data_IF_091038413265
#
_entry.id   IF_091038413265
#
_cell.length_a   1.000
_cell.length_b   1.000
_cell.length_c   1.000
_cell.angle_alpha   90.00
_cell.angle_beta   90.00
_cell.angle_gamma   90.00
#
_symmetry.space_group_name_H-M   'P 1'
#
loop_
_entity.id
_entity.type
_entity.pdbx_description
1 polymer ?
#
# COMPACT_ATOMS: atom_id res chain seq x y z
N UNK A 1 3.26 -27.48 -1.60
CA UNK A 1 3.05 -26.89 -0.77
C UNK A 1 4.21 -27.32 0.69
N UNK A 2 4.02 -26.04 1.20
CA UNK A 2 4.72 -26.23 2.64
C UNK A 2 3.37 -25.73 3.94
N UNK A 3 3.45 -26.72 5.16
CA UNK A 3 2.22 -26.87 5.61
C UNK A 3 2.37 -25.84 6.83
N UNK A 4 1.28 -25.21 7.37
CA UNK A 4 1.66 -24.93 8.89
C UNK A 4 0.27 -24.62 9.10
N UNK A 5 0.58 -25.72 10.32
CA UNK A 5 -0.38 -25.50 11.42
C UNK A 5 -0.45 -23.71 12.57
N UNK A 6 -2.00 -23.88 12.16
CA UNK A 6 -1.86 -22.65 13.67
C UNK A 6 -3.56 -22.93 14.56
N UNK A 7 -3.10 -22.89 15.67
CA UNK A 7 -4.34 -22.96 16.62
C UNK A 7 -4.82 -21.47 17.11
N UNK A 8 -6.14 -21.30 16.66
CA UNK A 8 -7.23 -20.04 16.30
C UNK A 8 -8.29 -20.39 17.54
N UNK A 9 -8.30 -19.62 18.66
CA UNK A 9 -9.81 -19.00 19.17
C UNK A 9 -11.14 -19.59 18.24
N UNK A 10 -12.07 -20.79 18.70
CA UNK A 10 -13.12 -21.14 18.51
C UNK A 10 -13.83 -19.61 17.65
N UNK A 11 -14.30 -18.63 17.88
CA UNK A 11 -14.36 -17.45 16.80
C UNK A 11 -13.71 -17.22 15.90
N UNK A 12 -12.58 -17.11 16.10
CA UNK A 12 -11.60 -16.78 14.48
C UNK A 12 -12.19 -17.65 13.88
N UNK A 13 -11.84 -19.15 14.25
CA UNK A 13 -11.88 -20.44 13.29
C UNK A 13 -13.73 -20.31 13.06
N UNK A 14 -14.59 -20.05 13.29
CA UNK A 14 -16.01 -19.60 12.50
C UNK A 14 -15.79 -18.63 12.31
N UNK A 15 -15.49 -17.56 12.49
CA UNK A 15 -15.45 -16.73 11.25
C UNK A 15 -14.50 -17.03 9.94
N UNK A 16 -13.37 -17.59 10.38
CA UNK A 16 -12.40 -18.05 8.73
C UNK A 16 -13.42 -19.04 8.07
N UNK A 17 -13.97 -19.64 8.38
CA UNK A 17 -14.87 -21.17 7.95
C UNK A 17 -15.97 -20.40 7.09
N UNK A 18 -16.94 -19.33 7.78
CA UNK A 18 -17.54 -18.58 7.38
C UNK A 18 -17.16 -17.27 6.14
N UNK A 19 -15.68 -17.23 6.14
CA UNK A 19 -15.41 -16.68 5.11
C UNK A 19 -15.17 -17.39 3.94
N UNK A 20 -15.06 -18.62 3.89
CA UNK A 20 -14.80 -19.66 2.78
C UNK A 20 -15.91 -20.02 2.61
N UNK A 21 -17.02 -20.16 3.26
CA UNK A 21 -18.91 -20.54 2.70
C UNK A 21 -18.96 -19.27 1.94
N UNK A 22 -18.63 -17.93 1.77
CA UNK A 22 -19.44 -17.22 1.20
C UNK A 22 -18.81 -17.63 -0.51
N UNK A 23 -18.14 -18.38 -1.22
CA UNK A 23 -18.27 -19.18 -2.59
C UNK A 23 -16.98 -17.76 -3.10
N UNK A 24 -15.98 -17.17 -1.90
CA UNK A 24 -15.12 -16.05 -2.12
C UNK A 24 -13.97 -16.73 -2.53
N UNK A 25 -13.52 -18.29 -1.90
CA UNK A 25 -12.56 -18.82 -1.32
C UNK A 25 -13.25 -20.27 -1.18
N UNK A 26 -12.26 -20.99 -1.50
CA UNK A 26 -12.62 -22.69 -1.86
C UNK A 26 -12.51 -23.26 -0.65
N UNK A 27 -11.56 -22.83 0.48
CA UNK A 27 -11.77 -23.10 1.81
C UNK A 27 -10.52 -22.12 2.55
N UNK A 28 -10.63 -22.56 3.90
CA UNK A 28 -9.96 -21.67 5.11
C UNK A 28 -8.76 -21.37 4.85
N UNK A 29 -7.90 -22.16 4.15
CA UNK A 29 -6.42 -22.22 3.62
C UNK A 29 -6.02 -20.76 2.65
N UNK A 30 -7.24 -20.58 2.24
CA UNK A 30 -7.24 -19.90 0.49
C UNK A 30 -7.51 -18.49 1.40
N UNK A 31 -8.29 -18.47 1.94
CA UNK A 31 -8.64 -16.96 2.89
C UNK A 31 -7.35 -17.02 3.75
N UNK A 32 -6.68 -17.70 4.77
CA UNK A 32 -5.47 -17.57 4.91
C UNK A 32 -4.52 -16.91 4.16
N UNK A 33 -4.66 -17.42 3.08
CA UNK A 33 -2.80 -17.08 2.13
C UNK A 33 -3.91 -15.73 1.29
N UNK A 34 -4.65 -15.24 1.40
CA UNK A 34 -5.23 -14.24 1.24
C UNK A 34 -4.92 -13.42 1.61
N UNK A 35 -5.05 -13.02 3.28
CA UNK A 35 -4.71 -12.35 4.22
C UNK A 35 -3.01 -12.30 4.32
N UNK A 36 -2.57 -13.31 3.86
CA UNK A 36 -0.76 -13.53 3.87
C UNK A 36 -0.72 -12.03 2.85
N UNK A 37 -1.36 -12.49 1.97
CA UNK A 37 -0.93 -11.46 0.76
C UNK A 37 -1.04 -10.44 0.97
N UNK A 38 -2.48 -9.94 1.35
CA UNK A 38 -2.80 -8.22 1.42
C UNK A 38 -1.71 -7.54 2.60
N UNK A 39 -1.55 -8.60 3.75
CA UNK A 39 -0.71 -8.21 4.90
C UNK A 39 1.17 -7.64 3.65
N UNK A 40 1.32 -8.66 3.22
CA UNK A 40 2.62 -8.55 2.53
C UNK A 40 2.64 -7.17 1.82
N UNK A 41 1.36 -7.03 1.01
CA UNK A 41 1.47 -6.37 0.20
C UNK A 41 0.91 -4.34 0.63
N UNK A 42 0.73 -4.72 1.67
CA UNK A 42 0.30 -3.39 3.16
C UNK A 42 1.92 -3.29 3.22
N UNK A 43 2.41 -4.07 3.52
CA UNK A 43 3.82 -3.75 4.72
C UNK A 43 4.59 -3.04 3.44
N UNK A 44 4.60 -3.94 2.37
CA UNK A 44 5.02 -3.22 1.01
C UNK A 44 5.28 -1.81 0.59
N UNK A 45 3.97 -1.39 0.77
CA UNK A 45 3.53 -0.16 0.23
C UNK A 45 3.96 0.69 1.25
N UNK A 46 3.67 0.29 2.23
CA UNK A 46 4.24 1.42 3.58
C UNK A 46 5.99 1.63 3.89
N UNK A 47 6.68 0.14 3.37
CA UNK A 47 8.19 0.33 3.11
C UNK A 47 8.37 1.16 2.36
N UNK A 48 7.65 1.23 0.64
CA UNK A 48 7.96 2.30 0.12
C UNK A 48 7.16 3.52 0.14
N UNK A 49 6.60 3.99 0.77
CA UNK A 49 5.85 5.32 1.02
C UNK A 49 7.23 5.99 2.19
N UNK A 50 7.77 5.25 3.06
CA UNK A 50 8.44 5.68 3.99
C UNK A 50 10.05 5.81 3.62
N UNK A 51 10.57 5.06 2.53
CA UNK A 51 11.54 5.49 1.83
C UNK A 51 11.40 6.45 0.56
N UNK A 52 10.17 6.89 0.35
CA UNK A 52 10.15 8.16 -0.50
C UNK A 52 10.00 9.53 0.68
N UNK A 53 9.31 9.47 1.75
CA UNK A 53 9.47 10.16 2.93
C UNK A 53 11.35 10.48 3.13
N UNK A 54 11.86 9.79 3.76
CA UNK A 54 12.99 9.52 3.90
C UNK A 54 13.99 10.06 2.77
N UNK A 55 13.81 10.04 1.90
CA UNK A 55 14.59 10.34 0.27
C UNK A 55 14.11 12.11 0.36
N UNK A 56 12.91 12.29 0.33
CA UNK A 56 12.31 14.28 0.42
C UNK A 56 12.94 14.90 1.22
N UNK A 57 12.99 14.45 2.45
CA UNK A 57 13.51 14.30 4.22
C UNK A 57 14.88 14.83 3.49
N UNK A 58 16.06 13.83 3.38
CA UNK A 58 17.31 13.84 2.78
C UNK A 58 17.51 14.86 1.44
N UNK A 59 16.64 14.91 0.98
CA UNK A 59 16.83 16.39 -0.11
C UNK A 59 16.93 17.83 0.61
N UNK A 60 16.02 17.71 1.64
CA UNK A 60 16.36 19.17 2.33
C UNK A 60 15.28 19.95 1.73
N UNK A 61 15.25 20.77 2.91
CA UNK A 61 14.32 22.35 2.63
C UNK A 61 14.49 23.31 1.09
N UNK A 62 13.38 23.16 0.63
CA UNK A 62 13.61 24.13 -0.29
C UNK A 62 12.54 25.19 -0.13
N UNK A 63 13.23 26.30 -0.53
CA UNK A 63 12.96 28.19 0.03
C UNK A 63 11.46 28.72 -1.28
N UNK A 64 11.84 28.07 -2.07
CA UNK A 64 10.79 27.92 -3.07
C UNK A 64 9.51 28.18 -2.49
N UNK A 65 8.59 29.42 -3.02
CA UNK A 65 7.39 29.33 -2.65
C UNK A 65 6.57 28.42 -3.69
N UNK A 66 5.21 27.69 -3.42
CA UNK A 66 4.31 26.80 -4.19
C UNK A 66 3.80 28.00 -5.76
N UNK A 67 4.31 29.54 -5.69
CA UNK A 67 4.19 29.82 -6.95
C UNK A 67 5.46 29.61 -7.78
N UNK A 68 6.81 30.45 -7.21
CA UNK A 68 7.29 29.64 -7.95
C UNK A 68 7.78 28.24 -8.62
N UNK A 69 7.59 27.29 -7.80
CA UNK A 69 7.00 26.19 -8.19
C UNK A 69 6.17 25.26 -9.07
N UNK A 70 5.21 26.76 -9.64
CA UNK A 70 3.93 26.03 -10.09
C UNK A 70 4.35 27.40 -11.56
N UNK A 71 5.52 28.18 -11.28
CA UNK A 71 5.68 28.74 -12.34
C UNK A 71 6.59 28.00 -13.68
N UNK A 72 7.76 27.39 -12.51
CA UNK A 72 8.66 26.60 -12.70
C UNK A 72 8.28 25.30 -13.77
N UNK A 73 6.60 24.93 -13.19
CA UNK A 73 6.30 23.33 -13.37
C UNK A 73 5.76 23.94 -14.80
N UNK A 74 4.78 25.10 -15.11
CA UNK A 74 4.17 25.99 -16.65
C UNK A 74 5.60 25.59 -17.52
N UNK A 75 6.42 26.66 -17.05
CA UNK A 75 7.81 26.97 -18.01
C UNK A 75 8.50 25.31 -18.52
N UNK A 76 8.44 24.42 -17.86
CA UNK A 76 8.48 22.80 -17.93
C UNK A 76 8.03 21.66 -19.22
N UNK A 77 6.68 22.54 -19.08
CA UNK A 77 5.35 21.61 -19.14
C UNK A 77 5.05 22.86 -20.83
N UNK A 78 5.86 23.86 -21.21
CA UNK A 78 5.99 24.40 -22.54
C UNK A 78 4.24 25.39 -22.57
N UNK A 79 3.53 25.30 -20.64
CA UNK A 79 2.17 26.19 -21.15
C UNK A 79 2.65 27.52 -20.81
N UNK A 80 3.77 27.97 -20.99
CA UNK A 80 3.88 29.42 -20.62
C UNK A 80 4.32 30.51 -21.53
N UNK A 81 3.20 30.42 -22.55
CA UNK A 81 3.30 31.33 -23.33
C UNK A 81 1.62 32.10 -23.65
N UNK A 82 1.38 33.18 -24.21
CA UNK A 82 -0.30 33.82 -24.38
C UNK A 82 -0.58 34.81 -22.89
N UNK A 83 -0.93 36.05 -22.40
CA UNK A 83 -0.40 37.26 -22.61
C UNK A 83 0.83 37.91 -22.07
#
# INVERSE_FOLDING_TARGET
>A
MATMNVSLPDAMKDWVEGRAETGRYSNASDYVRDLIRRDQERAEKIAHLQHLIDEGVESGVNEKTVQDIRAEARRRAGVGHEL
#
